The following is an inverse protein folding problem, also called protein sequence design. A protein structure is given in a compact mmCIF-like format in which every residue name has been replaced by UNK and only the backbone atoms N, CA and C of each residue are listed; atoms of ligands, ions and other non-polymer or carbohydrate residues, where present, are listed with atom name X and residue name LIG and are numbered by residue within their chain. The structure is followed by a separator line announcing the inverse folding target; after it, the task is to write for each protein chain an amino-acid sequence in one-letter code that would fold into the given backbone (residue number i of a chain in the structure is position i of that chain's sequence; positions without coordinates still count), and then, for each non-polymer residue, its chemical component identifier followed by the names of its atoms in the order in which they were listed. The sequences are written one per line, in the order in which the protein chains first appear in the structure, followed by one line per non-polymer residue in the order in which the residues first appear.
data_IF_987184859973
#
_entry.id   IF_987184859973
#
_cell.length_a   1.000
_cell.length_b   1.000
_cell.length_c   1.000
_cell.angle_alpha   90.00
_cell.angle_beta   90.00
_cell.angle_gamma   90.00
#
_symmetry.space_group_name_H-M   'P 1'
#
loop_
_entity.id
_entity.type
_entity.pdbx_description
1 polymer ?
#
# COMPACT_ATOMS: atom_id res chain seq x y z
N UNK A 1 22.59 -117.38 -74.95
CA UNK A 1 24.25 -117.78 -74.85
C UNK A 1 24.71 -116.70 -75.95
N UNK A 2 25.49 -115.96 -75.38
CA UNK A 2 26.87 -115.28 -75.94
C UNK A 2 28.07 -115.89 -76.81
N UNK A 3 27.82 -115.42 -77.76
CA UNK A 3 29.12 -115.88 -78.84
C UNK A 3 30.50 -115.61 -78.73
N UNK A 4 31.48 -116.59 -78.39
CA UNK A 4 32.61 -116.31 -78.19
C UNK A 4 33.66 -115.98 -79.26
N UNK A 5 34.84 -115.11 -79.06
CA UNK A 5 35.38 -114.51 -80.28
C UNK A 5 35.77 -115.56 -81.01
N UNK A 6 36.08 -117.07 -79.85
CA UNK A 6 36.60 -118.01 -81.11
C UNK A 6 35.50 -118.87 -81.72
N UNK A 7 34.63 -118.95 -81.14
CA UNK A 7 33.24 -119.23 -82.47
C UNK A 7 32.93 -118.55 -83.54
N UNK A 8 33.07 -117.02 -83.69
CA UNK A 8 32.70 -116.31 -84.62
C UNK A 8 33.74 -116.76 -86.22
N UNK A 9 35.26 -116.61 -85.52
CA UNK A 9 36.24 -116.92 -86.54
C UNK A 9 36.25 -118.51 -87.33
N UNK A 10 35.60 -118.99 -86.45
CA UNK A 10 35.61 -120.60 -86.78
C UNK A 10 34.42 -120.93 -87.81
N UNK A 11 33.20 -119.97 -87.97
CA UNK A 11 32.06 -119.83 -88.37
C UNK A 11 32.59 -120.19 -90.04
N UNK A 12 32.32 -121.13 -90.45
CA UNK A 12 32.34 -121.70 -91.80
C UNK A 12 30.85 -121.66 -93.00
N UNK A 13 30.91 -119.98 -93.68
CA UNK A 13 29.93 -119.95 -94.25
C UNK A 13 29.63 -120.75 -95.98
N UNK A 14 29.22 -121.87 -95.73
CA UNK A 14 28.69 -122.40 -96.99
C UNK A 14 28.36 -121.46 -98.50
N UNK A 15 29.09 -121.57 -99.46
CA UNK A 15 28.64 -121.14 -100.83
C UNK A 15 27.41 -120.62 -101.21
N UNK A 16 27.23 -119.29 -101.48
CA UNK A 16 25.92 -118.65 -101.60
C UNK A 16 25.89 -118.00 -102.96
N UNK A 17 25.33 -118.24 -103.76
CA UNK A 17 24.91 -117.99 -105.22
C UNK A 17 24.24 -116.29 -105.16
N UNK A 18 25.13 -115.18 -104.56
CA UNK A 18 24.48 -113.94 -104.48
C UNK A 18 25.77 -113.23 -103.91
N UNK A 19 27.10 -113.04 -104.09
CA UNK A 19 27.39 -111.30 -104.42
C UNK A 19 28.63 -111.34 -103.24
N UNK A 20 28.93 -111.81 -102.30
CA UNK A 20 29.64 -111.90 -101.16
C UNK A 20 30.77 -112.89 -101.44
N UNK A 21 32.15 -112.35 -101.13
CA UNK A 21 33.45 -113.62 -101.48
C UNK A 21 33.94 -114.24 -100.22
N UNK A 22 33.85 -115.38 -100.38
CA UNK A 22 33.68 -116.24 -98.97
C UNK A 22 35.45 -115.51 -98.04
N UNK A 23 36.40 -115.45 -98.32
CA UNK A 23 37.50 -114.39 -98.65
C UNK A 23 36.60 -112.76 -97.66
N UNK A 24 35.96 -112.70 -98.11
CA UNK A 24 35.85 -111.17 -97.45
C UNK A 24 34.97 -111.08 -96.43
N UNK A 25 34.11 -112.38 -96.18
CA UNK A 25 33.39 -112.74 -95.15
C UNK A 25 33.94 -113.22 -94.00
N UNK A 26 35.33 -113.72 -94.08
CA UNK A 26 36.05 -114.45 -93.25
C UNK A 26 37.09 -113.24 -92.62
N UNK A 27 37.48 -112.05 -93.60
CA UNK A 27 38.04 -111.03 -93.36
C UNK A 27 37.34 -110.40 -92.39
N UNK A 28 35.86 -109.76 -92.73
CA UNK A 28 34.83 -109.33 -91.86
C UNK A 28 34.17 -109.79 -90.29
N UNK A 29 34.20 -111.45 -90.14
CA UNK A 29 34.22 -112.21 -89.23
C UNK A 29 35.61 -111.79 -88.35
N UNK A 30 36.69 -112.06 -88.95
CA UNK A 30 38.07 -111.81 -88.09
C UNK A 30 38.22 -110.29 -87.38
N UNK A 31 37.76 -108.97 -88.29
CA UNK A 31 37.27 -107.93 -87.87
C UNK A 31 36.76 -107.73 -87.17
N UNK A 32 35.35 -108.60 -86.96
CA UNK A 32 34.34 -108.56 -86.01
C UNK A 32 34.94 -109.55 -84.60
N UNK A 33 35.56 -110.08 -84.47
CA UNK A 33 36.17 -111.27 -83.84
C UNK A 33 37.11 -110.28 -82.92
N UNK A 34 38.15 -109.51 -83.54
CA UNK A 34 39.21 -108.48 -83.43
C UNK A 34 38.49 -107.30 -82.48
N UNK A 35 37.73 -106.98 -82.94
CA UNK A 35 36.39 -105.81 -82.71
C UNK A 35 35.72 -106.14 -81.22
N UNK A 36 35.51 -107.63 -81.35
CA UNK A 36 34.75 -108.21 -79.54
C UNK A 36 35.98 -108.37 -79.09
N UNK A 37 37.25 -108.71 -79.28
CA UNK A 37 38.29 -109.02 -78.49
C UNK A 37 38.55 -107.94 -77.60
N UNK A 38 38.69 -106.62 -79.40
CA UNK A 38 38.32 -105.41 -78.13
C UNK A 38 37.96 -104.68 -76.99
N UNK A 39 36.77 -105.12 -77.52
CA UNK A 39 35.58 -105.00 -76.58
C UNK A 39 35.74 -105.47 -74.77
N UNK A 40 36.08 -107.03 -75.35
CA UNK A 40 36.69 -107.69 -73.97
C UNK A 40 37.70 -107.29 -73.14
N UNK A 41 38.85 -106.66 -73.99
CA UNK A 41 39.79 -106.48 -73.79
C UNK A 41 40.07 -105.44 -73.66
N UNK A 42 39.28 -104.43 -73.39
CA UNK A 42 39.20 -102.90 -72.78
C UNK A 42 39.12 -103.02 -71.15
N UNK A 43 39.96 -102.71 -70.56
CA UNK A 43 39.89 -103.01 -68.98
C UNK A 43 39.28 -101.59 -68.70
N UNK A 44 38.44 -100.36 -69.67
CA UNK A 44 37.76 -99.41 -69.42
C UNK A 44 36.68 -99.19 -68.79
N UNK A 45 35.99 -100.25 -68.83
CA UNK A 45 34.40 -100.13 -67.41
C UNK A 45 35.24 -100.57 -66.33
N UNK A 46 36.18 -101.45 -65.85
CA UNK A 46 36.69 -101.81 -64.44
C UNK A 46 37.30 -100.36 -64.00
N UNK A 47 38.09 -99.79 -64.86
CA UNK A 47 38.72 -98.31 -64.44
C UNK A 47 37.43 -97.33 -64.58
N UNK A 48 36.31 -97.07 -65.23
CA UNK A 48 35.55 -96.50 -64.87
C UNK A 48 34.86 -96.78 -63.64
N UNK A 49 34.18 -97.81 -63.45
CA UNK A 49 33.84 -98.36 -61.98
C UNK A 49 34.99 -97.69 -60.97
N UNK A 50 36.08 -98.14 -61.24
CA UNK A 50 37.01 -97.55 -59.95
C UNK A 50 37.30 -96.13 -60.00
N UNK A 51 36.52 -95.35 -60.96
CA UNK A 51 36.90 -94.15 -60.70
C UNK A 51 35.83 -93.42 -60.46
N UNK A 52 34.52 -94.13 -61.00
CA UNK A 52 33.57 -93.54 -59.84
C UNK A 52 33.44 -93.59 -58.82
N UNK A 53 33.84 -95.23 -58.18
CA UNK A 53 33.92 -95.62 -56.77
C UNK A 53 34.75 -94.34 -56.21
N UNK A 54 35.49 -94.01 -56.47
CA UNK A 54 36.60 -93.10 -55.97
C UNK A 54 36.36 -91.57 -55.85
N UNK A 55 35.47 -91.36 -57.12
CA UNK A 55 34.49 -89.80 -57.10
C UNK A 55 33.17 -89.94 -55.88
N UNK A 56 32.49 -91.23 -56.20
CA UNK A 56 31.62 -91.43 -54.82
C UNK A 56 31.93 -91.67 -53.46
N UNK A 57 33.21 -91.83 -52.94
CA UNK A 57 33.50 -91.70 -52.00
C UNK A 57 34.38 -90.68 -51.53
N UNK A 58 35.12 -89.96 -52.69
CA UNK A 58 35.42 -88.06 -52.40
C UNK A 58 34.28 -87.27 -52.31
N UNK A 59 33.25 -87.46 -52.79
CA UNK A 59 31.70 -87.06 -52.61
C UNK A 59 31.36 -87.33 -51.23
N UNK A 60 31.42 -88.69 -50.61
CA UNK A 60 30.68 -88.75 -49.47
C UNK A 60 31.97 -88.30 -48.54
N UNK A 61 32.76 -88.59 -48.61
CA UNK A 61 34.15 -87.41 -47.47
C UNK A 61 33.90 -86.08 -47.73
N UNK A 62 33.58 -85.62 -48.94
CA UNK A 62 33.41 -84.06 -48.70
C UNK A 62 32.09 -83.93 -48.16
N UNK A 63 30.99 -84.46 -48.21
CA UNK A 63 30.15 -84.30 -47.45
C UNK A 63 29.51 -84.49 -46.39
N UNK A 64 29.94 -85.31 -45.54
CA UNK A 64 30.57 -85.80 -44.16
C UNK A 64 31.45 -84.57 -43.35
N UNK A 65 32.37 -83.95 -44.53
CA UNK A 65 33.13 -82.82 -43.73
C UNK A 65 31.99 -81.83 -43.89
N UNK A 66 31.54 -81.63 -45.01
CA UNK A 66 30.63 -80.34 -45.07
C UNK A 66 29.84 -80.19 -43.90
N UNK A 67 28.93 -81.47 -43.28
CA UNK A 67 28.04 -81.52 -42.73
C UNK A 67 28.54 -81.11 -41.11
N UNK A 68 29.67 -82.09 -41.17
CA UNK A 68 30.70 -81.78 -39.92
C UNK A 68 30.93 -80.26 -39.73
N UNK A 69 31.00 -79.26 -40.61
CA UNK A 69 31.61 -77.92 -40.48
C UNK A 69 30.19 -77.34 -40.60
N UNK A 70 28.91 -77.72 -41.02
CA UNK A 70 28.08 -76.92 -40.95
C UNK A 70 27.39 -77.22 -39.48
N UNK A 71 27.47 -78.46 -39.00
CA UNK A 71 27.23 -78.66 -37.30
C UNK A 71 28.21 -77.70 -36.68
N UNK A 72 29.14 -77.67 -36.57
CA UNK A 72 30.51 -76.70 -35.95
C UNK A 72 29.69 -75.69 -36.11
N UNK A 73 29.57 -74.71 -37.09
CA UNK A 73 29.52 -73.48 -37.40
C UNK A 73 27.92 -73.06 -36.88
N UNK A 74 27.25 -74.40 -36.80
CA UNK A 74 25.88 -74.11 -36.29
C UNK A 74 25.98 -74.06 -34.67
N UNK A 75 26.83 -74.71 -33.98
CA UNK A 75 26.61 -74.83 -32.44
C UNK A 75 27.74 -73.55 -31.83
N UNK A 76 28.85 -72.90 -33.07
CA UNK A 76 29.26 -71.84 -32.94
C UNK A 76 28.16 -70.83 -33.01
N UNK A 77 27.67 -70.75 -34.05
CA UNK A 77 26.52 -69.46 -34.00
C UNK A 77 25.47 -68.96 -33.09
N UNK A 78 25.38 -71.22 -32.39
CA UNK A 78 24.25 -70.53 -31.12
C UNK A 78 25.09 -70.44 -29.71
N UNK A 79 25.79 -70.53 -29.63
CA UNK A 79 27.14 -70.00 -28.54
C UNK A 79 27.39 -68.63 -28.74
N UNK A 80 27.19 -68.32 -29.54
CA UNK A 80 27.74 -66.47 -29.81
C UNK A 80 26.33 -65.92 -29.56
N UNK A 81 25.10 -66.56 -29.99
CA UNK A 81 24.09 -65.98 -30.11
C UNK A 81 23.77 -65.85 -28.73
N UNK A 82 23.83 -66.52 -27.61
CA UNK A 82 23.60 -67.44 -26.47
C UNK A 82 24.04 -66.37 -25.14
N UNK A 83 25.78 -66.32 -26.12
CA UNK A 83 26.89 -65.46 -25.15
C UNK A 83 25.66 -63.87 -25.21
N UNK A 84 25.60 -63.56 -26.38
CA UNK A 84 25.25 -62.17 -26.99
C UNK A 84 24.18 -61.92 -25.74
N UNK A 85 23.15 -62.52 -25.94
CA UNK A 85 21.63 -62.83 -25.20
C UNK A 85 21.81 -62.30 -23.72
N UNK A 86 22.66 -63.25 -22.98
CA UNK A 86 23.16 -62.83 -21.71
C UNK A 86 23.49 -61.63 -21.28
N UNK A 87 24.86 -61.37 -22.21
CA UNK A 87 25.83 -60.00 -22.28
C UNK A 87 24.52 -58.61 -22.40
N UNK A 88 23.11 -58.70 -23.19
CA UNK A 88 22.29 -57.94 -23.75
C UNK A 88 21.54 -58.08 -22.33
N UNK A 89 21.10 -58.96 -21.88
CA UNK A 89 19.98 -59.28 -20.44
C UNK A 89 20.99 -58.52 -19.40
N UNK A 90 21.88 -58.73 -19.57
CA UNK A 90 23.12 -58.19 -18.45
C UNK A 90 22.99 -56.62 -17.88
N UNK A 91 23.02 -56.46 -19.43
CA UNK A 91 23.33 -54.80 -19.41
C UNK A 91 22.17 -54.29 -19.40
N UNK A 92 21.29 -54.87 -19.66
CA UNK A 92 20.07 -54.03 -19.09
C UNK A 92 19.36 -54.12 -18.16
N UNK A 93 19.56 -55.08 -17.35
CA UNK A 93 19.38 -55.24 -15.69
C UNK A 93 20.41 -54.02 -15.07
N UNK A 94 21.57 -53.89 -15.54
CA UNK A 94 22.18 -52.85 -14.96
C UNK A 94 21.68 -51.48 -15.28
N UNK A 95 21.33 -51.18 -16.48
CA UNK A 95 20.94 -49.91 -17.37
C UNK A 95 19.41 -49.72 -16.31
N UNK A 96 18.74 -50.69 -16.31
CA UNK A 96 17.54 -50.46 -15.33
C UNK A 96 17.92 -50.20 -13.93
N UNK A 97 19.11 -51.21 -13.02
CA UNK A 97 18.78 -50.75 -11.73
C UNK A 97 19.63 -49.65 -11.80
N UNK A 98 20.59 -48.82 -12.55
CA UNK A 98 21.01 -47.38 -12.84
C UNK A 98 19.41 -46.55 -12.78
N UNK A 99 19.16 -46.70 -13.82
CA UNK A 99 17.87 -46.04 -13.67
C UNK A 99 16.89 -45.63 -12.08
N UNK A 100 16.77 -46.92 -11.43
CA UNK A 100 15.79 -46.95 -10.67
C UNK A 100 16.73 -46.64 -9.46
N UNK A 101 18.07 -46.40 -9.08
CA UNK A 101 18.54 -45.87 -8.31
C UNK A 101 18.57 -43.94 -8.61
N UNK A 102 19.12 -43.56 -9.34
CA UNK A 102 18.62 -42.06 -9.99
C UNK A 102 17.30 -41.77 -9.55
N UNK A 103 16.29 -42.38 -10.11
CA UNK A 103 14.91 -42.09 -9.52
C UNK A 103 14.48 -41.91 -8.34
N UNK A 104 15.18 -42.73 -7.21
CA UNK A 104 14.80 -42.73 -6.23
C UNK A 104 15.66 -41.92 -5.17
N UNK A 105 16.80 -41.57 -5.90
CA UNK A 105 17.89 -40.12 -5.62
C UNK A 105 16.98 -38.47 -5.56
N UNK A 106 16.75 -38.87 -7.05
CA UNK A 106 15.76 -37.47 -7.85
C UNK A 106 14.51 -37.80 -6.82
N UNK A 107 14.03 -38.75 -6.35
CA UNK A 107 12.44 -38.23 -5.21
C UNK A 107 12.85 -37.71 -4.14
N UNK A 108 14.34 -38.45 -3.20
CA UNK A 108 14.80 -38.33 -2.21
C UNK A 108 15.20 -36.66 -1.67
N UNK A 109 15.48 -36.21 -3.42
CA UNK A 109 15.81 -34.47 -3.04
C UNK A 109 14.72 -33.70 -3.28
N UNK A 110 13.68 -34.12 -4.58
CA UNK A 110 12.48 -33.79 -4.33
C UNK A 110 11.19 -34.13 -2.89
N UNK A 111 11.58 -34.54 -2.25
CA UNK A 111 10.92 -34.44 -1.06
C UNK A 111 11.89 -33.91 0.18
N UNK A 112 13.24 -33.68 0.11
CA UNK A 112 13.91 -33.10 0.66
C UNK A 112 13.91 -31.20 0.83
N UNK A 113 13.31 -30.95 -0.64
CA UNK A 113 13.09 -29.57 -1.25
C UNK A 113 11.65 -28.99 -0.62
N UNK A 114 10.38 -30.12 -0.71
CA UNK A 114 9.32 -29.85 -0.47
C UNK A 114 9.34 -29.31 1.50
N UNK A 115 9.74 -30.15 1.89
CA UNK A 115 9.81 -30.45 3.64
C UNK A 115 10.66 -29.05 3.77
N UNK A 116 11.64 -28.79 2.97
CA UNK A 116 12.38 -27.34 3.16
C UNK A 116 11.22 -25.82 3.16
N UNK A 117 10.76 -26.40 1.86
CA UNK A 117 10.06 -25.35 1.59
C UNK A 117 8.63 -24.91 2.42
N UNK A 118 8.19 -26.10 3.09
CA UNK A 118 7.63 -26.10 4.25
C UNK A 118 7.33 -25.41 5.51
N UNK A 119 8.84 -25.94 5.71
CA UNK A 119 9.20 -25.16 6.60
C UNK A 119 9.63 -24.01 7.42
N UNK A 120 10.10 -23.38 5.44
CA UNK A 120 9.91 -21.99 5.70
C UNK A 120 8.98 -20.99 5.61
N UNK A 121 7.77 -22.12 4.81
CA UNK A 121 6.58 -21.39 4.67
C UNK A 121 5.76 -21.12 6.46
N UNK A 122 6.13 -22.44 6.73
CA UNK A 122 5.43 -22.32 8.52
C UNK A 122 6.20 -21.03 9.30
N UNK A 123 7.95 -20.97 9.17
CA UNK A 123 8.57 -20.20 9.94
C UNK A 123 8.27 -18.81 9.36
N UNK A 124 7.89 -18.45 8.01
CA UNK A 124 7.38 -17.07 7.64
C UNK A 124 6.22 -16.64 7.85
N UNK A 125 4.81 -17.43 8.23
CA UNK A 125 4.18 -17.50 9.34
C UNK A 125 4.10 -16.91 10.30
N UNK A 126 5.11 -17.73 11.25
CA UNK A 126 5.10 -16.90 12.18
C UNK A 126 5.77 -15.81 12.86
N UNK A 127 6.89 -15.55 12.05
CA UNK A 127 7.51 -14.26 12.03
C UNK A 127 6.54 -13.17 11.37
N UNK A 128 5.40 -13.20 10.55
CA UNK A 128 4.22 -12.19 10.09
C UNK A 128 3.30 -12.02 11.33
N UNK A 129 2.67 -13.24 11.58
CA UNK A 129 1.99 -13.28 12.71
C UNK A 129 3.13 -12.33 14.44
N UNK A 130 4.31 -12.90 14.47
CA UNK A 130 4.86 -12.20 15.59
C UNK A 130 5.04 -10.43 15.37
N UNK A 131 5.34 -10.00 14.09
CA UNK A 131 5.39 -8.74 13.63
C UNK A 131 4.20 -7.81 13.97
N UNK A 132 3.05 -8.87 13.35
CA UNK A 132 1.78 -7.80 13.38
C UNK A 132 1.47 -8.39 14.91
N UNK A 133 1.58 -8.56 15.69
CA UNK A 133 0.81 -8.91 17.47
C UNK A 133 1.92 -7.59 18.04
N UNK A 134 3.62 -7.38 17.57
CA UNK A 134 4.34 -6.09 18.37
C UNK A 134 4.11 -5.04 17.85
N UNK A 135 3.42 -4.88 16.08
CA UNK A 135 3.06 -3.35 15.20
C UNK A 135 1.51 -3.31 16.37
N UNK A 136 0.60 -4.35 16.76
CA UNK A 136 -0.51 -4.16 17.11
C UNK A 136 0.10 -3.77 19.15
N UNK A 137 0.60 -4.06 19.65
CA UNK A 137 1.31 -3.93 21.00
C UNK A 137 1.82 -2.23 20.49
N UNK A 138 2.68 -1.97 20.18
CA UNK A 138 3.15 -0.54 20.13
C UNK A 138 2.00 0.18 19.37
N UNK A 139 1.05 0.00 18.36
CA UNK A 139 0.21 0.94 17.99
C UNK A 139 -0.73 1.25 19.22
N UNK A 140 -1.24 0.09 19.97
CA UNK A 140 -2.14 0.24 21.47
C UNK A 140 -1.27 1.10 22.06
N UNK A 141 0.02 1.07 22.19
CA UNK A 141 0.78 1.87 23.99
C UNK A 141 1.02 3.35 23.21
N UNK A 142 1.09 3.49 21.93
CA UNK A 142 1.33 5.19 21.31
C UNK A 142 0.03 5.88 21.62
N UNK A 143 -1.35 4.83 21.39
CA UNK A 143 -2.35 5.51 21.98
C UNK A 143 -3.05 5.83 23.10
N UNK A 144 -2.55 4.72 23.87
CA UNK A 144 -2.77 5.46 25.30
C UNK A 144 -1.44 6.51 25.89
N UNK A 145 -0.56 6.34 25.01
CA UNK A 145 0.29 7.80 25.35
C UNK A 145 -0.32 8.96 24.84
N UNK A 146 -0.85 9.07 23.41
CA UNK A 146 -1.44 10.06 22.87
C UNK A 146 -3.14 10.48 24.31
N UNK A 147 -3.61 9.67 24.33
CA UNK A 147 -4.35 10.10 25.35
C UNK A 147 -4.12 9.89 26.74
N UNK A 148 -3.20 9.85 27.44
CA UNK A 148 -2.76 10.20 28.66
C UNK A 148 -2.00 11.90 28.49
N UNK A 149 -1.21 12.02 27.32
CA UNK A 149 -0.88 13.38 26.96
C UNK A 149 -2.32 14.46 26.77
N UNK A 150 -3.14 14.39 26.16
CA UNK A 150 -4.17 14.85 25.57
C UNK A 150 -5.08 15.12 27.18
N UNK A 151 -5.26 14.01 27.70
CA UNK A 151 -6.09 14.54 28.89
C UNK A 151 -4.91 15.55 29.97
N UNK A 152 -3.85 15.04 30.00
CA UNK A 152 -2.68 15.95 30.87
C UNK A 152 -2.56 17.77 30.40
N UNK A 153 -2.68 17.91 28.59
CA UNK A 153 -3.04 19.08 28.11
C UNK A 153 -4.15 19.35 28.39
N UNK A 154 -5.48 18.94 28.39
CA UNK A 154 -6.99 19.53 28.65
C UNK A 154 -7.03 20.07 30.30
N UNK A 155 -6.27 19.39 31.19
CA UNK A 155 -6.13 19.28 32.32
C UNK A 155 -5.37 20.59 33.41
N UNK A 156 -4.10 20.64 32.10
CA UNK A 156 -3.42 21.81 32.47
C UNK A 156 -4.17 23.46 31.88
N UNK A 157 -5.11 23.15 31.13
CA UNK A 157 -5.51 23.86 30.26
C UNK A 157 -6.41 24.75 30.84
N UNK A 158 -7.54 23.47 31.61
CA UNK A 158 -8.96 24.15 32.74
C UNK A 158 -7.93 24.63 33.80
N UNK A 159 -7.06 24.12 34.45
CA UNK A 159 -6.20 24.82 35.74
C UNK A 159 -6.03 26.19 35.68
N UNK A 160 -4.95 26.25 34.03
CA UNK A 160 -4.80 27.97 33.94
C UNK A 160 -5.72 28.92 33.65
N UNK A 161 -7.16 28.22 33.08
CA UNK A 161 -8.30 29.13 32.76
C UNK A 161 -8.69 29.50 34.01
N UNK A 162 -9.18 28.36 35.27
CA UNK A 162 -9.61 28.94 36.45
C UNK A 162 -8.66 29.87 37.10
N UNK A 163 -7.42 29.62 37.35
CA UNK A 163 -6.30 30.66 37.52
C UNK A 163 -7.05 32.36 36.99
N UNK A 164 -7.20 32.25 35.59
CA UNK A 164 -7.04 33.46 34.77
C UNK A 164 -8.45 34.37 35.56
N UNK A 165 -9.36 33.33 35.63
CA UNK A 165 -10.69 33.74 36.18
C UNK A 165 -10.60 33.93 37.60
N UNK A 166 -10.33 33.58 38.76
CA UNK A 166 -10.15 34.22 39.91
C UNK A 166 -9.05 35.25 39.58
N UNK A 167 -8.04 35.31 38.63
CA UNK A 167 -7.09 36.71 39.28
C UNK A 167 -7.89 37.57 38.41
N UNK A 168 -9.18 37.33 37.41
CA UNK A 168 -9.56 38.70 36.82
C UNK A 168 -10.97 38.79 37.85
N UNK A 169 -11.61 38.07 39.07
CA UNK A 169 -12.68 38.39 39.70
C UNK A 169 -11.61 39.02 40.51
N UNK A 170 -10.50 38.95 41.29
CA UNK A 170 -10.11 39.59 42.71
C UNK A 170 -9.37 40.81 41.73
N UNK A 171 -8.71 40.84 40.57
CA UNK A 171 -9.21 42.40 39.85
C UNK A 171 -10.07 43.53 40.17
N UNK A 172 -11.31 42.69 39.38
CA UNK A 172 -12.03 43.47 39.37
C UNK A 172 -12.68 44.01 40.31
N UNK A 173 -13.09 42.73 41.69
CA UNK A 173 -13.30 43.27 43.15
C UNK A 173 -12.28 44.91 43.95
N UNK A 174 -11.36 44.33 43.38
CA UNK A 174 -10.19 45.25 43.74
C UNK A 174 -10.16 46.79 43.05
N UNK A 175 -10.83 47.08 41.61
CA UNK A 175 -11.43 48.25 41.08
C UNK A 175 -12.33 48.53 41.56
N UNK A 176 -13.31 47.93 42.03
CA UNK A 176 -14.96 48.01 42.19
C UNK A 176 -14.79 48.58 43.53
N UNK A 177 -13.42 48.10 44.34
CA UNK A 177 -13.36 48.57 45.70
C UNK A 177 -12.67 50.07 45.97
N UNK A 178 -12.23 50.42 45.12
CA UNK A 178 -11.09 51.85 44.29
C UNK A 178 -11.53 52.98 44.12
N UNK A 179 -12.66 52.27 43.48
CA UNK A 179 -14.18 53.64 42.79
C UNK A 179 -14.87 53.58 43.89
N UNK A 180 -15.11 52.46 44.28
CA UNK A 180 -16.57 53.08 45.70
C UNK A 180 -15.72 53.68 46.46
N UNK A 181 -14.47 53.64 46.79
CA UNK A 181 -13.84 54.58 48.20
C UNK A 181 -13.74 56.04 47.16
N UNK A 182 -13.55 56.20 46.24
CA UNK A 182 -13.45 57.20 45.46
C UNK A 182 -13.98 57.87 45.33
N UNK A 183 -15.86 57.58 44.79
CA UNK A 183 -16.61 58.18 45.05
C UNK A 183 -17.34 58.31 46.58
N UNK A 184 -16.76 57.87 47.45
CA UNK A 184 -17.03 58.25 48.54
C UNK A 184 -16.26 59.44 49.17
N UNK A 185 -15.24 59.84 48.68
CA UNK A 185 -14.52 60.79 49.18
C UNK A 185 -14.70 62.21 48.33
N UNK A 186 -15.39 61.55 46.84
CA UNK A 186 -15.80 62.65 46.55
C UNK A 186 -17.02 63.20 47.05
N UNK A 187 -17.93 62.53 46.82
CA UNK A 187 -19.33 62.97 47.87
C UNK A 187 -18.87 63.43 49.03
N UNK A 188 -17.87 62.81 50.20
CA UNK A 188 -17.98 64.06 51.20
C UNK A 188 -17.44 64.91 51.27
N UNK A 189 -16.57 65.64 49.79
CA UNK A 189 -15.71 66.83 49.63
C UNK A 189 -17.04 67.61 49.07
N UNK A 190 -18.31 67.15 48.64
CA UNK A 190 -18.97 67.93 47.98
C UNK A 190 -20.05 68.11 48.87
N UNK A 191 -20.42 67.37 49.95
CA UNK A 191 -21.43 67.27 51.26
C UNK A 191 -20.53 68.63 51.60
N UNK A 192 -19.35 68.59 52.42
CA UNK A 192 -18.39 69.58 52.89
C UNK A 192 -18.37 71.08 52.37
N UNK A 193 -18.17 71.10 50.95
CA UNK A 193 -18.35 72.09 49.81
C UNK A 193 -19.82 72.74 50.44
N UNK A 194 -20.98 71.61 49.34
CA UNK A 194 -22.11 72.10 50.28
C UNK A 194 -22.43 73.30 51.81
N UNK A 195 -22.11 72.08 52.50
CA UNK A 195 -22.47 72.75 54.05
C UNK A 195 -21.74 74.15 54.27
N UNK A 196 -20.10 74.20 53.94
CA UNK A 196 -19.62 75.84 53.66
C UNK A 196 -19.88 76.43 53.38
N UNK A 197 -20.78 76.32 51.99
CA UNK A 197 -21.68 77.48 51.43
C UNK A 197 -22.90 77.99 51.77
N UNK A 198 -24.02 76.33 52.41
CA UNK A 198 -24.78 76.88 53.26
C UNK A 198 -24.41 77.65 54.63
N UNK A 199 -23.36 77.86 55.24
CA UNK A 199 -22.84 78.09 56.22
C UNK A 199 -22.40 79.92 56.43
N UNK A 200 -22.20 80.07 55.03
CA UNK A 200 -21.74 81.50 54.13
C UNK A 200 -23.45 82.15 54.21
N UNK A 201 -24.06 81.37 53.54
CA UNK A 201 -25.13 81.88 52.81
C UNK A 201 -25.88 82.29 54.55
N UNK A 202 -26.14 81.16 55.54
CA UNK A 202 -26.62 81.64 56.69
C UNK A 202 -25.89 83.06 57.40
N UNK A 203 -24.60 82.90 57.37
CA UNK A 203 -23.72 84.43 58.21
C UNK A 203 -24.16 85.69 56.97
N UNK A 204 -24.41 85.28 55.55
CA UNK A 204 -24.46 87.07 55.38
C UNK A 204 -26.37 87.17 55.36
N UNK A 205 -27.41 85.93 55.09
CA UNK A 205 -28.14 86.13 56.03
C UNK A 205 -28.60 86.39 57.35
N UNK A 206 -27.79 86.42 58.37
CA UNK A 206 -27.71 87.02 59.70
C UNK A 206 -27.37 88.79 59.66
N UNK A 207 -26.13 88.54 58.61
CA UNK A 207 -25.60 89.80 58.58
C UNK A 207 -26.53 90.89 57.97
N UNK A 208 -27.61 90.28 56.62
CA UNK A 208 -28.85 91.61 56.25
C UNK A 208 -29.48 91.53 57.01
N UNK A 209 -29.82 90.58 57.99
CA UNK A 209 -31.23 90.51 58.90
C UNK A 209 -30.58 91.66 60.29
N UNK A 210 -29.10 91.60 60.81
CA UNK A 210 -29.00 92.73 62.14
C UNK A 210 -28.99 94.10 61.41
N UNK A 211 -28.57 94.51 59.68
CA UNK A 211 -28.74 95.30 59.30
C UNK A 211 -30.19 96.15 59.14
N UNK A 212 -31.23 94.99 58.44
CA UNK A 212 -32.49 95.56 58.33
C UNK A 212 -32.91 95.72 60.00
N UNK A 213 -32.54 94.89 60.52
CA UNK A 213 -33.66 95.14 62.32
C UNK A 213 -33.03 96.85 62.95
N UNK A 214 -31.02 97.16 62.72
CA UNK A 214 -30.70 98.32 62.64
C UNK A 214 -31.42 99.63 61.99
N UNK A 215 -32.18 99.22 60.70
CA UNK A 215 -32.28 100.17 59.91
C UNK A 215 -33.65 100.45 60.68
N UNK A 216 -34.45 99.34 60.92
CA UNK A 216 -35.67 99.54 61.30
C UNK A 216 -35.85 100.01 62.50
N UNK A 217 -35.18 100.21 63.44
CA UNK A 217 -34.69 101.20 64.82
C UNK A 217 -34.70 102.06 64.58
N UNK A 218 -33.50 102.57 63.42
CA UNK A 218 -33.15 104.39 63.08
C UNK A 218 -34.68 104.43 62.14
N UNK A 219 -35.15 103.73 61.77
CA UNK A 219 -36.78 104.27 61.16
C UNK A 219 -37.52 104.96 62.24
N UNK A 220 -37.48 104.00 63.10
CA UNK A 220 -38.42 103.76 64.90
C UNK A 220 -38.18 105.31 65.13
N UNK A 221 -36.75 105.51 65.41
CA UNK A 221 -35.93 106.84 66.07
C UNK A 221 -36.47 107.91 65.15
N UNK A 222 -36.50 108.07 63.36
CA UNK A 222 -36.79 109.17 62.56
C UNK A 222 -38.38 108.99 62.83
N UNK A 223 -39.06 108.31 62.83
CA UNK A 223 -40.42 108.14 62.67
C UNK A 223 -40.82 108.95 64.52
N UNK A 224 -40.25 108.61 65.40
CA UNK A 224 -40.45 109.59 66.78
C UNK A 224 -39.99 110.99 66.72
N UNK A 225 -39.27 111.08 65.83
CA UNK A 225 -38.61 112.82 65.82
C UNK A 225 -39.29 113.02 65.03
N UNK A 226 -40.02 112.76 63.63
CA UNK A 226 -41.34 112.92 62.93
C UNK A 226 -42.45 113.26 64.18
N UNK A 227 -42.99 112.22 64.13
CA UNK A 227 -44.01 112.41 65.40
C UNK A 227 -44.12 113.53 66.26
N UNK A 228 -42.70 113.50 66.94
CA UNK A 228 -42.68 114.87 68.17
C UNK A 228 -42.18 116.23 66.98
N UNK A 229 -42.14 115.72 65.61
CA UNK A 229 -42.24 117.47 64.84
C UNK A 229 -43.80 116.92 64.46
N UNK A 230 -44.78 116.26 64.23
CA UNK A 230 -46.12 116.38 63.87
C UNK A 230 -46.86 116.58 64.96
N UNK A 231 -46.56 116.30 65.79
CA UNK A 231 -46.88 116.79 67.62
C UNK A 231 -46.95 118.05 67.81
N UNK A 232 -45.98 119.24 67.03
CA UNK A 232 -45.49 120.42 67.22
C UNK A 232 -45.90 121.29 65.59
N UNK A 233 -46.76 120.07 64.77
CA UNK A 233 -46.93 120.78 63.17
C UNK A 233 -48.52 120.38 63.05
N UNK A 234 -48.99 119.78 64.34
CA UNK A 234 -50.52 119.28 64.02
C UNK A 234 -51.33 120.23 64.87
N UNK A 235 -50.58 121.50 65.48
CA UNK A 235 -51.40 122.54 65.50
C UNK A 235 -51.71 123.98 64.46
N UNK A 236 -50.88 123.35 63.76
CA UNK A 236 -51.02 124.44 62.10
C UNK A 236 -51.36 123.58 61.02
N UNK A 237 -52.23 123.55 60.20
CA UNK A 237 -52.76 123.84 58.70
C UNK A 237 -53.39 121.55 58.73
N UNK A 238 -54.55 122.01 58.47
CA UNK A 238 -55.34 120.88 58.05
C UNK A 238 -55.16 121.30 56.29
N UNK A 239 -55.05 120.44 55.61
CA UNK A 239 -55.58 119.91 54.28
C UNK A 239 -55.37 118.69 53.59
N UNK A 240 -56.27 117.86 53.06
CA UNK A 240 -56.30 117.18 52.27
C UNK A 240 -55.91 117.19 50.63
N UNK A 241 -55.54 116.36 49.69
CA UNK A 241 -55.66 115.63 49.12
C UNK A 241 -54.91 114.45 48.57
N UNK A 242 -55.38 113.06 48.23
CA UNK A 242 -55.18 112.56 47.29
C UNK A 242 -53.86 111.27 47.18
N UNK A 243 -54.48 109.72 47.74
CA UNK A 243 -53.29 108.98 46.71
C UNK A 243 -53.59 108.59 45.47
N UNK A 244 -52.41 108.29 44.83
CA UNK A 244 -52.27 108.15 43.37
C UNK A 244 -51.09 106.76 43.32
N UNK A 245 -52.07 105.23 43.08
CA UNK A 245 -50.96 104.66 42.41
C UNK A 245 -51.68 103.66 41.19
N UNK A 246 -50.51 104.71 40.67
CA UNK A 246 -50.20 103.48 39.11
C UNK A 246 -49.07 103.71 38.36
N UNK A 247 -48.34 102.56 38.16
CA UNK A 247 -47.65 102.37 37.31
C UNK A 247 -46.05 103.05 37.00
N UNK A 248 -45.38 102.41 36.85
CA UNK A 248 -43.99 102.10 35.63
C UNK A 248 -43.06 100.84 36.05
N UNK A 249 -42.09 99.88 35.58
CA UNK A 249 -42.74 99.63 34.39
C UNK A 249 -41.77 98.27 34.53
N UNK A 250 -42.21 97.30 33.48
CA UNK A 250 -41.63 95.97 33.65
C UNK A 250 -40.48 95.64 32.94
N UNK A 251 -39.27 95.25 33.39
CA UNK A 251 -37.66 95.13 32.77
C UNK A 251 -37.49 93.90 32.08
N UNK A 252 -37.97 93.59 30.58
CA UNK A 252 -37.27 93.02 29.61
C UNK A 252 -36.81 91.88 29.85
N UNK A 253 -37.46 91.26 28.17
CA UNK A 253 -36.98 90.14 27.77
C UNK A 253 -35.38 90.03 27.14
N UNK A 254 -35.20 88.95 27.20
CA UNK A 254 -34.11 88.75 25.67
C UNK A 254 -32.75 87.99 26.28
N UNK A 255 -32.30 87.22 26.81
CA UNK A 255 -30.59 85.91 26.23
C UNK A 255 -31.86 84.84 26.41
N UNK A 256 -31.82 84.19 25.36
CA UNK A 256 -31.62 83.28 23.78
C UNK A 256 -30.27 82.79 24.32
N UNK A 257 -30.58 81.09 24.43
CA UNK A 257 -29.84 80.39 23.77
C UNK A 257 -30.55 78.89 23.91
N UNK A 258 -30.90 78.49 22.25
CA UNK A 258 -30.74 76.56 21.98
C UNK A 258 -31.37 75.96 22.66
N UNK A 259 -32.61 75.68 21.61
CA UNK A 259 -32.95 74.40 22.10
C UNK A 259 -32.49 73.69 20.88
N UNK A 260 -31.76 72.60 21.23
CA UNK A 260 -31.00 71.69 20.39
C UNK A 260 -32.25 70.49 20.01
N UNK A 261 -32.41 70.97 19.09
CA UNK A 261 -32.91 69.99 17.70
C UNK A 261 -32.02 68.30 17.74
N UNK A 262 -32.19 67.62 18.31
CA UNK A 262 -31.86 66.57 17.93
C UNK A 262 -31.84 66.02 16.79
N UNK A 263 -31.25 66.38 15.78
CA UNK A 263 -31.21 66.07 14.63
C UNK A 263 -30.72 64.20 14.23
N UNK A 264 -31.07 63.25 14.07
CA UNK A 264 -31.17 62.26 13.87
C UNK A 264 -29.80 61.70 12.39
N UNK A 265 -29.22 62.79 12.25
CA UNK A 265 -28.87 62.16 11.16
C UNK A 265 -27.02 63.30 10.64
N UNK A 266 -26.31 62.97 12.00
CA UNK A 266 -25.04 63.50 11.80
C UNK A 266 -24.08 62.88 11.49
N UNK A 267 -23.69 62.93 10.60
CA UNK A 267 -22.25 61.92 9.90
C UNK A 267 -21.29 62.13 10.53
N UNK A 268 -20.98 62.94 11.69
CA UNK A 268 -19.77 62.75 12.76
C UNK A 268 -19.55 62.42 14.14
N UNK A 269 -20.78 61.54 14.40
CA UNK A 269 -20.80 60.75 15.63
C UNK A 269 -19.64 59.61 15.76
N UNK A 270 -18.93 59.94 17.02
CA UNK A 270 -17.52 59.06 16.74
C UNK A 270 -18.02 57.61 17.44
N UNK A 271 -19.42 57.68 17.51
CA UNK A 271 -19.94 55.96 18.37
C UNK A 271 -20.67 54.88 17.66
N UNK A 272 -20.74 55.31 15.99
CA UNK A 272 -21.35 54.02 14.95
C UNK A 272 -19.59 53.54 14.43
N UNK A 273 -19.20 52.66 15.01
CA UNK A 273 -18.40 51.71 14.32
C UNK A 273 -19.12 50.45 14.30
N UNK A 274 -20.06 50.53 13.69
CA UNK A 274 -20.91 49.07 13.22
C UNK A 274 -20.07 48.76 11.78
N UNK A 275 -18.94 48.11 11.90
CA UNK A 275 -18.62 47.80 10.73
C UNK A 275 -19.38 46.28 10.76
N UNK A 276 -19.76 45.72 8.96
CA UNK A 276 -20.58 44.72 9.05
C UNK A 276 -19.15 43.51 9.05
N UNK A 277 -19.06 42.95 9.79
CA UNK A 277 -18.08 41.93 10.50
C UNK A 277 -17.85 40.75 8.82
N UNK A 278 -16.74 41.36 7.79
CA UNK A 278 -15.99 40.70 6.91
C UNK A 278 -16.17 39.81 7.67
N UNK A 279 -15.78 38.21 7.19
CA UNK A 279 -16.10 36.80 8.16
C UNK A 279 -14.29 37.10 7.75
N UNK A 280 -13.60 36.32 8.80
CA UNK A 280 -11.87 35.73 8.15
C UNK A 280 -11.96 35.65 7.20
N UNK A 281 -11.38 35.33 6.22
CA UNK A 281 -10.84 35.43 4.93
C UNK A 281 -9.72 33.82 5.49
N UNK A 282 -10.53 33.26 5.03
CA UNK A 282 -9.87 31.86 5.13
C UNK A 282 -8.67 31.80 4.47
N UNK A 283 -7.57 32.52 4.62
CA UNK A 283 -6.03 32.51 4.29
C UNK A 283 -5.71 31.49 5.60
N UNK A 284 -6.06 30.34 5.93
CA UNK A 284 -5.62 29.02 6.85
C UNK A 284 -5.57 27.78 5.40
N UNK A 285 -4.58 27.48 4.37
CA UNK A 285 -5.64 26.30 4.11
C UNK A 285 -4.91 25.59 2.95
N UNK A 286 -3.48 26.22 2.81
CA UNK A 286 -3.00 25.83 1.57
C UNK A 286 -1.38 24.90 1.15
N UNK A 287 -0.79 25.47 2.92
CA UNK A 287 0.56 25.20 3.31
C UNK A 287 0.69 23.61 3.41
N UNK A 288 -0.12 23.50 3.97
CA UNK A 288 -0.48 21.83 4.23
C UNK A 288 -0.89 20.58 4.35
N UNK A 289 -1.91 21.20 3.33
CA UNK A 289 -2.33 20.19 2.33
C UNK A 289 -1.38 19.96 1.39
N UNK A 290 -0.37 20.43 0.95
CA UNK A 290 0.49 20.60 0.11
C UNK A 290 1.84 19.64 0.18
N UNK A 291 2.50 19.76 1.81
CA UNK A 291 3.18 18.87 1.98
C UNK A 291 2.96 17.56 2.33
N UNK A 292 1.22 17.09 2.71
CA UNK A 292 0.39 16.12 2.35
C UNK A 292 0.65 15.25 1.42
N UNK A 293 0.35 15.85 0.31
CA UNK A 293 0.23 15.57 -0.67
C UNK A 293 1.58 15.32 -1.88
N UNK A 294 2.75 15.55 -1.21
CA UNK A 294 3.80 15.55 -1.64
C UNK A 294 4.38 14.10 -0.93
N UNK A 295 3.80 14.17 0.03
CA UNK A 295 4.70 12.61 1.10
C UNK A 295 3.73 11.67 0.83
N UNK A 296 2.46 11.25 0.65
CA UNK A 296 1.76 10.26 -0.34
C UNK A 296 2.23 9.87 -1.58
N UNK A 297 2.66 11.19 -2.41
CA UNK A 297 2.99 10.91 -3.81
C UNK A 297 4.39 9.91 -3.51
N UNK A 298 5.31 10.57 -2.73
CA UNK A 298 6.64 10.09 -2.75
C UNK A 298 6.80 8.78 -2.19
N UNK A 299 5.69 8.70 -0.94
CA UNK A 299 5.71 7.13 -0.61
C UNK A 299 5.09 5.73 -1.38
N UNK A 300 4.10 6.84 -2.45
CA UNK A 300 3.50 6.07 -3.78
C UNK A 300 4.39 5.44 -4.21
N UNK A 301 5.32 6.41 -5.16
CA UNK A 301 6.39 6.39 -6.60
C UNK A 301 7.34 5.27 -5.71
N UNK A 302 7.75 5.74 -4.45
CA UNK A 302 8.87 4.50 -3.45
C UNK A 302 8.29 3.13 -3.85
N UNK A 303 6.81 3.00 -3.84
CA UNK A 303 6.56 1.31 -3.75
C UNK A 303 6.12 0.81 -5.13
N UNK A 304 5.87 1.90 -6.10
CA UNK A 304 5.60 1.25 -7.40
C UNK A 304 7.53 0.75 -7.75
N UNK A 305 8.12 1.44 -7.34
CA UNK A 305 9.74 1.26 -7.88
C UNK A 305 10.32 -0.11 -7.76
N UNK A 306 9.62 -0.30 -6.88
CA UNK A 306 9.78 -1.77 -6.07
C UNK A 306 9.34 -2.24 -6.23
N UNK A 307 8.48 -2.66 -7.43
CA UNK A 307 7.86 -3.51 -7.79
C UNK A 307 8.00 -3.88 -9.78
N UNK A 308 9.23 -3.34 -10.11
CA UNK A 308 9.26 -3.39 -11.62
C UNK A 308 10.48 -4.52 -11.67
N UNK A 309 9.95 -5.42 -12.34
CA UNK A 309 11.15 -6.63 -12.49
C UNK A 309 12.42 -6.28 -13.12
#
# INVERSE_FOLDING_TARGET
MALTPDDIEKRQFGTSRKGYSPDEVKRFLAEVADAQRQTEATPAFARLGDEVASVLESVHRSAESITTSAQTDAEQTRAEADAYAIETRAKAERDAADHFAAAADDRAAAKRARDAAEAFAASETERITQAKKESEEQASSVLADAQARAEQVTSAAEAQAAALLDDAETRSEAQLGQAEDEARRRSTTVIAQAQGRLDKLLSAERDVHDRLVAASADIRVAIGRVAGRQAAELELATEDPTIDIDRVAPWNDAAGAAVIDLDPNDPNDPNDADEPWRGPASMAGSAQGDALSRMVNDAVGNALKGLQP
#
